data_IF_642380830062
#
_entry.id   IF_642380830062
#
_cell.length_a   1.000
_cell.length_b   1.000
_cell.length_c   1.000
_cell.angle_alpha   90.00
_cell.angle_beta   90.00
_cell.angle_gamma   90.00
#
_symmetry.space_group_name_H-M   'P 1'
#
loop_
_entity.id
_entity.type
_entity.pdbx_description
1 polymer ?
#
# COMPACT_ATOMS: atom_id res chain seq x y z
N UNK A 1 16.42 -2.32 -7.33
CA UNK A 1 15.69 -1.66 -6.86
C UNK A 1 14.26 -2.72 -6.16
N UNK A 2 14.02 -2.39 -4.84
CA UNK A 2 13.68 -3.39 -4.08
C UNK A 2 11.94 -2.97 -4.31
N UNK A 3 10.97 -4.18 -4.74
CA UNK A 3 9.39 -3.39 -4.93
C UNK A 3 8.76 -4.78 -4.34
N UNK A 4 7.74 -4.63 -3.67
CA UNK A 4 6.51 -5.66 -3.18
C UNK A 4 5.06 -5.54 -4.09
N UNK A 5 4.51 -6.59 -3.36
CA UNK A 5 3.45 -7.03 -4.29
C UNK A 5 2.57 -5.87 -3.46
N UNK A 6 1.14 -5.61 -4.52
CA UNK A 6 -0.10 -4.92 -3.86
C UNK A 6 -0.62 -5.26 -2.36
N UNK A 7 -0.61 -6.87 -2.36
CA UNK A 7 -1.21 -7.10 -1.07
C UNK A 7 -0.31 -7.03 0.23
N UNK A 8 1.18 -7.09 -0.05
CA UNK A 8 2.29 -6.89 0.81
C UNK A 8 2.06 -5.25 1.01
N UNK A 9 2.38 -4.67 0.07
CA UNK A 9 2.18 -3.11 0.10
C UNK A 9 0.99 -2.54 1.14
N UNK A 10 0.01 -2.94 1.19
CA UNK A 10 -1.57 -2.79 1.39
C UNK A 10 -1.46 -3.41 3.24
N UNK A 11 -0.34 -4.05 3.24
CA UNK A 11 -0.35 -5.19 4.58
C UNK A 11 0.09 -3.98 5.72
N UNK A 12 1.45 -3.46 4.57
CA UNK A 12 2.43 -3.03 5.20
C UNK A 12 1.69 -1.68 6.17
N UNK A 13 0.90 -0.82 4.83
CA UNK A 13 0.56 0.66 4.97
C UNK A 13 -0.89 -0.11 6.40
N UNK A 14 -1.13 -1.15 6.39
CA UNK A 14 -2.61 -1.24 7.02
C UNK A 14 -3.67 -0.47 6.54
N UNK A 15 -3.84 -1.18 5.30
CA UNK A 15 -4.96 -1.16 4.24
C UNK A 15 -5.81 -2.21 4.36
N UNK A 16 -6.88 -2.78 3.75
CA UNK A 16 -7.26 -3.67 2.98
C UNK A 16 -6.58 -3.48 1.52
N UNK A 17 -7.04 -4.63 0.89
CA UNK A 17 -6.56 -4.67 -0.35
C UNK A 17 -7.16 -3.55 -1.32
N UNK A 18 -8.57 -3.50 -1.35
CA UNK A 18 -9.10 -3.13 -2.02
C UNK A 18 -8.94 -1.75 -2.05
N UNK A 19 -8.89 -1.09 -0.56
CA UNK A 19 -8.88 0.39 -0.50
C UNK A 19 -7.61 1.18 -0.38
N UNK A 20 -6.16 0.27 -0.60
CA UNK A 20 -5.14 0.18 -1.23
C UNK A 20 -5.30 0.89 -2.39
N UNK A 21 -5.89 -0.54 -3.29
CA UNK A 21 -5.76 0.36 -4.67
C UNK A 21 -6.24 0.79 -5.14
N UNK A 22 -7.70 1.65 -4.61
CA UNK A 22 -8.26 2.27 -4.52
C UNK A 22 -7.53 4.10 -4.07
N UNK A 23 -6.35 3.52 -3.24
CA UNK A 23 -5.45 5.01 -3.18
C UNK A 23 -4.55 5.18 -4.61
N UNK A 24 -3.71 4.01 -4.36
CA UNK A 24 -3.02 4.18 -5.51
C UNK A 24 -3.45 4.35 -6.86
N UNK A 25 -4.47 4.25 -6.89
CA UNK A 25 -5.51 4.54 -8.61
C UNK A 25 -5.60 6.16 -8.27
N UNK A 26 -5.88 6.23 -7.44
CA UNK A 26 -6.35 7.73 -6.98
C UNK A 26 -5.55 8.97 -7.25
N UNK A 27 -4.08 8.62 -6.53
CA UNK A 27 -2.63 9.28 -6.49
C UNK A 27 -2.37 9.79 -8.03
N UNK A 28 -2.16 8.62 -8.70
CA UNK A 28 -1.79 9.26 -9.96
C UNK A 28 -0.33 9.60 -10.26
N UNK A 29 0.71 8.58 -9.17
CA UNK A 29 1.85 8.55 -8.78
C UNK A 29 3.03 8.15 -10.10
N UNK A 30 3.55 9.01 -10.58
CA UNK A 30 4.28 8.66 -11.79
C UNK A 30 5.37 7.35 -11.37
N UNK A 31 5.17 7.72 -10.16
CA UNK A 31 6.98 6.82 -9.48
C UNK A 31 6.33 5.23 -9.73
N UNK A 32 4.72 5.05 -9.58
CA UNK A 32 3.84 3.92 -9.44
C UNK A 32 3.95 3.37 -10.98
N UNK A 33 4.40 1.66 -10.57
CA UNK A 33 4.01 1.20 -12.15
C UNK A 33 2.82 1.53 -12.67
N UNK A 34 2.47 1.12 -14.03
CA UNK A 34 1.07 1.01 -14.08
C UNK A 34 0.40 -0.42 -14.34
N UNK A 35 -0.31 -0.59 -13.79
CA UNK A 35 -1.06 -2.31 -13.64
C UNK A 35 -1.24 -2.56 -15.47
N UNK A 36 -1.05 -3.70 -15.68
CA UNK A 36 -0.99 -4.41 -16.58
C UNK A 36 -2.09 -5.90 -16.74
N UNK A 37 -3.30 -5.65 -17.58
CA UNK A 37 -3.91 -7.26 -17.41
C UNK A 37 -3.23 -8.25 -17.20
N UNK A 38 -3.37 -8.85 -16.11
CA UNK A 38 -2.47 -10.25 -16.07
C UNK A 38 -0.91 -10.28 -15.39
N UNK A 39 -0.48 -8.75 -15.74
CA UNK A 39 0.46 -8.96 -14.41
C UNK A 39 0.26 -8.65 -13.26
N UNK A 40 0.83 -8.79 -12.10
CA UNK A 40 0.77 -7.98 -10.83
C UNK A 40 1.31 -6.59 -11.00
N UNK A 41 0.86 -5.52 -9.99
CA UNK A 41 1.56 -4.25 -9.98
C UNK A 41 2.46 -4.08 -8.43
N UNK A 42 3.83 -4.07 -9.43
CA UNK A 42 4.26 -4.16 -7.84
C UNK A 42 4.74 -2.60 -7.28
N UNK A 43 5.07 -2.13 -6.47
CA UNK A 43 5.04 -1.12 -5.71
C UNK A 43 6.65 -0.80 -5.31
N UNK A 44 7.05 -0.15 -5.45
CA UNK A 44 8.59 0.37 -5.10
C UNK A 44 8.88 0.71 -3.62
N UNK A 45 9.58 -0.22 -3.01
CA UNK A 45 9.77 -0.12 -1.31
C UNK A 45 10.04 1.43 -0.74
N UNK A 46 10.87 2.03 -1.62
CA UNK A 46 10.92 3.55 -1.51
C UNK A 46 9.85 4.55 -1.80
N UNK A 47 8.72 3.64 -2.28
CA UNK A 47 7.73 4.40 -1.90
C UNK A 47 6.53 4.24 -0.44
N UNK A 48 7.03 3.18 -0.34
CA UNK A 48 6.07 2.87 1.04
C UNK A 48 5.69 4.11 1.74
N UNK A 49 6.67 4.67 2.88
CA UNK A 49 7.03 5.54 3.41
C UNK A 49 5.77 6.95 3.20
N UNK A 50 5.83 7.48 1.59
CA UNK A 50 4.49 8.27 1.40
C UNK A 50 3.15 7.64 1.29
N UNK A 51 3.10 6.45 0.59
CA UNK A 51 1.97 6.03 0.77
C UNK A 51 1.30 6.01 1.82
N UNK A 52 2.17 5.31 3.35
CA UNK A 52 1.14 5.12 4.58
C UNK A 52 1.46 7.14 5.10
N UNK A 53 2.20 7.76 4.61
CA UNK A 53 1.92 8.58 5.28
C UNK A 53 0.85 9.52 4.33
N UNK A 54 0.63 8.87 3.14
CA UNK A 54 -0.67 9.72 2.25
C UNK A 54 -1.90 9.16 3.12
N UNK A 55 -2.18 7.51 3.44
CA UNK A 55 -3.10 6.86 3.77
C UNK A 55 -3.09 8.08 5.43
N UNK A 56 -2.58 7.89 5.92
CA UNK A 56 -2.61 8.66 7.71
C UNK A 56 -3.12 9.88 7.30
N UNK A 57 -3.04 10.88 6.38
CA UNK A 57 -3.37 12.19 6.04
C UNK A 57 -4.81 11.86 5.77
N UNK A 58 -5.14 10.87 4.70
CA UNK A 58 -6.28 11.02 4.35
C UNK A 58 -7.22 10.47 5.57
N UNK A 59 -6.95 9.21 6.21
CA UNK A 59 -7.75 8.97 7.37
C UNK A 59 -7.73 9.42 8.13
N UNK A 60 -6.92 10.45 8.79
CA UNK A 60 -6.86 11.49 9.72
C UNK A 60 -7.32 13.03 9.50
N UNK A 61 -7.09 13.60 8.54
CA UNK A 61 -7.98 14.85 8.29
C UNK A 61 -8.76 14.75 7.25
N UNK A 62 -9.22 13.87 6.53
CA UNK A 62 -10.47 13.72 5.79
C UNK A 62 -9.93 14.14 4.31
N UNK A 63 -8.89 13.87 4.22
CA UNK A 63 -8.12 14.51 2.85
C UNK A 63 -8.57 14.13 1.56
N UNK A 64 -8.61 13.96 0.32
CA UNK A 64 -8.93 13.06 -0.97
C UNK A 64 -7.51 12.81 -1.04
N UNK A 65 -7.26 11.34 -1.77
CA UNK A 65 -5.92 10.49 -1.97
C UNK A 65 -5.03 11.50 -2.65
N UNK A 66 -5.61 12.28 -3.12
CA UNK A 66 -4.66 12.27 -4.41
C UNK A 66 -4.39 14.01 -3.47
N UNK A 67 -4.88 14.71 -3.02
CA UNK A 67 -4.51 15.67 -1.83
C UNK A 67 -3.40 15.43 -0.94
N UNK A 68 -3.81 14.31 -0.17
CA UNK A 68 -3.27 13.75 0.79
C UNK A 68 -1.76 13.48 0.36
N UNK A 69 -1.96 12.76 -1.03
CA UNK A 69 -0.54 12.42 -1.38
C UNK A 69 0.56 13.66 -1.92
N UNK A 70 0.06 14.54 -2.34
CA UNK A 70 0.80 15.65 -2.23
C UNK A 70 1.36 16.29 -1.54
N UNK A 71 0.35 16.61 -0.29
CA UNK A 71 0.84 17.00 0.81
C UNK A 71 2.32 15.92 1.64
N UNK A 72 2.23 14.80 1.02
CA UNK A 72 3.20 14.06 1.66
C UNK A 72 4.30 13.86 1.16
N UNK A 73 4.12 14.22 -0.21
CA UNK A 73 5.67 14.65 -0.85
C UNK A 73 5.98 16.25 -0.51
N UNK A 74 5.08 16.50 0.12
CA UNK A 74 6.27 18.15 0.56
C UNK A 74 6.45 17.86 2.20
N UNK A 75 5.81 16.82 2.65
CA UNK A 75 6.17 16.71 4.50
C UNK A 75 7.61 15.83 4.25
N UNK A 76 7.67 15.07 3.41
CA UNK A 76 8.77 14.25 3.22
C UNK A 76 10.19 15.22 2.91
N UNK A 77 9.85 16.15 1.98
CA UNK A 77 11.18 17.03 1.98
C UNK A 77 10.97 18.16 3.10
N UNK A 78 10.41 17.87 4.23
CA UNK A 78 11.12 19.07 5.13
C UNK A 78 9.58 20.33 4.64
N UNK A 79 9.05 20.10 4.09
CA UNK A 79 7.79 21.36 3.87
C UNK A 79 6.72 20.84 4.46
N UNK A 80 7.03 21.39 6.16
CA UNK A 80 5.84 21.15 7.03
C UNK A 80 4.69 22.02 7.14
N UNK A 81 4.49 23.07 5.97
CA UNK A 81 3.55 24.26 6.11
C UNK A 81 2.26 23.74 5.09
N UNK A 82 0.83 23.79 5.47
CA UNK A 82 -0.24 23.48 4.92
C UNK A 82 -0.69 24.86 4.76
N UNK A 83 -0.25 25.75 3.93
CA UNK A 83 -1.17 27.06 3.99
C UNK A 83 0.13 28.11 4.73
N UNK A 84 -1.13 28.90 5.40
CA UNK A 84 -0.01 30.01 6.00
C UNK A 84 -0.60 29.69 7.35
N UNK A 85 -1.20 28.82 7.90
CA UNK A 85 -1.74 29.20 9.47
C UNK A 85 -1.72 27.76 9.74
N UNK A 86 -1.06 26.56 8.96
CA UNK A 86 -0.88 25.31 9.67
C UNK A 86 0.23 24.73 9.31
N UNK A 87 1.01 24.36 10.25
CA UNK A 87 2.22 23.60 9.79
C UNK A 87 2.19 21.81 10.92
N UNK A 88 2.60 21.39 10.38
CA UNK A 88 2.34 19.53 10.19
C UNK A 88 4.21 19.17 10.50
N UNK A 89 4.16 18.68 11.69
CA UNK A 89 5.04 17.66 11.95
C UNK A 89 4.84 16.44 11.84
N UNK A 90 6.08 15.37 11.38
CA UNK A 90 5.55 14.56 11.24
C UNK A 90 6.96 13.57 11.68
N UNK A 91 7.19 12.75 11.98
CA UNK A 91 8.39 12.11 12.65
C UNK A 91 8.89 11.10 11.31
N UNK A 92 9.35 10.88 10.55
CA UNK A 92 9.87 10.55 9.53
C UNK A 92 10.58 9.58 9.59
N UNK A 93 11.51 9.96 10.53
CA UNK A 93 12.38 8.42 11.45
C UNK A 93 11.75 6.94 11.23
N UNK A 94 10.42 7.59 12.47
CA UNK A 94 9.65 6.82 13.05
C UNK A 94 9.05 5.93 11.71
N UNK A 95 8.40 6.66 10.96
CA UNK A 95 7.72 5.90 9.76
C UNK A 95 8.26 5.05 9.09
N UNK A 96 10.05 5.21 8.90
CA UNK A 96 10.32 4.62 8.02
C UNK A 96 11.59 3.21 8.78
N UNK A 97 11.60 3.71 10.10
CA UNK A 97 11.58 2.04 11.06
C UNK A 97 10.59 1.39 11.30
N UNK A 98 9.41 1.79 11.41
CA UNK A 98 8.23 1.00 10.93
C UNK A 98 7.74 0.28 9.67
N UNK A 99 8.39 0.91 8.31
CA UNK A 99 8.26 0.28 7.53
C UNK A 99 9.26 -0.36 8.01
N UNK A 100 10.51 -0.79 7.85
CA UNK A 100 11.21 -1.39 7.64
C UNK A 100 10.97 -3.21 8.56
N UNK A 101 10.55 -2.76 9.69
CA UNK A 101 10.11 -3.92 10.64
C UNK A 101 8.55 -4.96 9.61
N UNK A 102 7.73 -3.52 9.34
CA UNK A 102 6.50 -4.46 8.46
C UNK A 102 7.32 -5.09 7.29
N UNK A 103 8.28 -4.35 6.24
CA UNK A 103 9.33 -5.08 5.44
C UNK A 103 9.37 -7.15 5.60
N UNK A 104 10.68 -6.70 7.20
CA UNK A 104 11.28 -7.84 7.29
C UNK A 104 9.51 -9.06 7.49
N UNK A 105 8.79 -8.93 8.40
CA UNK A 105 7.78 -9.47 8.66
C UNK A 105 6.93 -9.99 7.51
N UNK A 106 6.51 -8.73 6.17
CA UNK A 106 5.92 -9.75 5.57
C UNK A 106 7.17 -10.52 4.36
N UNK A 107 7.32 -10.23 4.32
CA UNK A 107 8.36 -11.05 3.54
C UNK A 107 8.70 -12.42 4.25
N UNK A 108 8.61 -12.76 5.06
CA UNK A 108 8.21 -14.02 5.83
C UNK A 108 7.08 -14.78 5.05
N UNK A 109 5.85 -13.95 5.77
CA UNK A 109 4.42 -13.85 5.28
C UNK A 109 4.31 -14.24 3.67
N UNK A 110 5.19 -13.87 2.92
CA UNK A 110 4.49 -14.02 1.30
C UNK A 110 5.40 -15.17 1.20
N UNK A 111 6.56 -15.60 1.75
CA UNK A 111 7.40 -16.66 1.24
C UNK A 111 6.12 -18.47 1.69
N UNK A 112 5.48 -17.51 2.94
CA UNK A 112 5.10 -19.12 3.17
C UNK A 112 3.88 -19.59 2.56
N UNK A 113 3.10 -18.82 2.34
CA UNK A 113 1.49 -18.89 1.91
C UNK A 113 1.44 -19.22 0.27
N UNK A 114 2.63 -18.52 -0.61
CA UNK A 114 2.79 -19.07 -1.92
C UNK A 114 2.97 -20.75 -2.40
N UNK A 115 3.46 -21.26 -1.14
CA UNK A 115 2.86 -23.01 -1.39
C UNK A 115 2.30 -22.73 -1.34
N UNK A 116 1.11 -22.93 -0.94
CA UNK A 116 -0.52 -23.33 -0.53
C UNK A 116 -1.02 -23.10 -1.62
N UNK A 117 -1.65 -23.53 -2.29
CA UNK A 117 -2.27 -22.99 -2.77
C UNK A 117 -3.03 -23.58 -4.33
N UNK A 118 -3.44 -23.96 -4.02
CA UNK A 118 -3.04 -23.69 -5.47
C UNK A 118 -4.64 -24.46 -5.55
N UNK A 119 -4.58 -24.57 -5.39
CA UNK A 119 -5.83 -24.53 -6.08
C UNK A 119 -6.48 -24.21 -6.03
N UNK A 120 -6.65 -24.51 -5.91
CA UNK A 120 -7.83 -24.30 -5.92
C UNK A 120 -7.99 -24.68 -6.16
N UNK A 121 -8.44 -24.94 -6.15
CA UNK A 121 -8.93 -24.80 -5.94
C UNK A 121 -9.85 -24.96 -6.15
N UNK A 122 -10.02 -25.39 -5.74
CA UNK A 122 -10.32 -25.35 -6.05
C UNK A 122 -11.10 -25.46 -5.60
N UNK A 123 -11.45 -25.48 -5.87
CA UNK A 123 -11.61 -25.56 -5.93
C UNK A 123 -12.34 -25.82 -5.70
N UNK A 124 -11.80 -25.88 -5.26
CA UNK A 124 -13.04 -25.75 -5.39
C UNK A 124 -13.94 -25.24 -5.59
N UNK A 125 -14.00 -26.25 -5.57
CA UNK A 125 -14.66 -25.98 -5.65
C UNK A 125 -15.07 -26.13 -6.21
N UNK A 126 -14.66 -26.89 -5.81
CA UNK A 126 -15.55 -26.52 -6.12
C UNK A 126 -16.26 -27.24 -6.21
N UNK A 127 -15.89 -27.32 -6.20
CA UNK A 127 -16.50 -27.50 -5.81
C UNK A 127 -17.32 -27.75 -5.91
N UNK A 128 -16.94 -27.76 -5.59
CA UNK A 128 -17.79 -27.62 -6.01
C UNK A 128 -18.35 -27.57 -6.04
N UNK A 129 -18.66 -28.11 -5.86
CA UNK A 129 -19.62 -28.00 -6.14
C UNK A 129 -20.18 -28.72 -6.02
N UNK A 130 -20.39 -28.94 -6.12
CA UNK A 130 -21.37 -29.07 -6.68
C UNK A 130 -22.34 -29.39 -6.74
N UNK A 131 -22.26 -29.46 -6.41
CA UNK A 131 -23.51 -29.39 -6.34
C UNK A 131 -24.03 -30.03 -7.02
N UNK A 132 -24.54 -30.36 -6.60
CA UNK A 132 -25.29 -30.62 -6.91
C UNK A 132 -26.12 -30.57 -6.84
N UNK A 133 -25.97 -31.08 -6.89
CA UNK A 133 -27.60 -31.24 -7.34
C UNK A 133 -27.83 -31.09 -7.27
#
# INVERSE_FOLDING_TARGET
MRAVTTATAAAIIGLERNAFQNMITRIRASELPRGRQGLERRIPVTLLPRLLLCAELAQRLGLPFWEAYSLAQRLARGEGTAGPFIRIHVDLERIEREIDAQLETAVETVVRPKRGRPRGRGQERVGALPAPR
#
